data_IF_035723457426
#
_entry.id   IF_035723457426
#
_cell.length_a   1.000
_cell.length_b   1.000
_cell.length_c   1.000
_cell.angle_alpha   90.00
_cell.angle_beta   90.00
_cell.angle_gamma   90.00
#
_symmetry.space_group_name_H-M   'P 1'
#
loop_
_entity.id
_entity.type
_entity.pdbx_description
1 polymer ?
#
# COMPACT_ATOMS: atom_id res chain seq x y z
N UNK A 1 -17.48 -5.61 41.08
CA UNK A 1 -18.06 -5.55 42.40
C UNK A 1 -19.08 -5.02 42.90
N UNK A 2 -20.01 -5.77 43.57
CA UNK A 2 -21.49 -4.77 43.94
C UNK A 2 -21.20 -3.55 45.04
N UNK A 3 -22.04 -2.49 45.00
CA UNK A 3 -22.12 -1.87 46.45
C UNK A 3 -23.63 -1.37 46.07
N UNK A 4 -24.43 -1.87 47.01
CA UNK A 4 -26.09 -1.82 47.70
C UNK A 4 -26.00 -0.17 48.00
N UNK A 5 -26.78 0.56 47.87
CA UNK A 5 -27.26 2.09 48.11
C UNK A 5 -28.17 1.33 49.19
N UNK A 6 -28.53 1.87 50.68
CA UNK A 6 -29.82 1.47 51.23
C UNK A 6 -30.33 2.80 51.33
N UNK A 7 -31.85 2.31 51.37
CA UNK A 7 -33.36 3.04 51.73
C UNK A 7 -32.94 3.48 53.04
N UNK A 8 -33.80 4.43 53.12
CA UNK A 8 -33.55 5.34 54.36
C UNK A 8 -35.23 5.47 54.18
N UNK A 9 -35.98 5.07 54.84
CA UNK A 9 -37.50 5.25 55.35
C UNK A 9 -37.80 6.85 56.53
N UNK A 10 -38.20 7.49 55.80
CA UNK A 10 -38.73 8.60 56.90
C UNK A 10 -40.11 8.79 57.28
N UNK A 11 -40.73 8.73 58.38
CA UNK A 11 -42.02 7.86 58.59
C UNK A 11 -43.12 8.83 59.31
N UNK A 12 -44.90 8.78 58.57
CA UNK A 12 -45.81 9.52 58.43
C UNK A 12 -45.64 9.88 60.05
N UNK A 13 -46.09 10.97 60.58
CA UNK A 13 -46.89 11.16 61.49
C UNK A 13 -48.00 12.45 61.43
N UNK A 14 -49.49 11.89 61.54
CA UNK A 14 -50.39 12.75 61.51
C UNK A 14 -51.33 11.66 62.94
N UNK A 15 -51.42 13.20 63.70
CA UNK A 15 -52.33 12.49 64.76
C UNK A 15 -53.23 13.64 65.03
N UNK A 16 -54.71 13.51 64.73
CA UNK A 16 -55.48 14.59 65.09
C UNK A 16 -55.73 14.17 66.98
N UNK A 17 -56.78 15.04 67.40
CA UNK A 17 -57.28 15.03 68.54
C UNK A 17 -57.61 14.62 70.08
N UNK A 18 -57.65 15.42 71.14
CA UNK A 18 -58.64 15.47 71.91
C UNK A 18 -59.05 16.73 72.58
N UNK A 19 -59.98 16.66 72.41
CA UNK A 19 -60.33 17.73 73.64
C UNK A 19 -60.72 17.33 75.03
N UNK A 20 -60.13 17.59 76.26
CA UNK A 20 -60.58 17.52 77.21
C UNK A 20 -61.34 18.72 78.31
N UNK A 21 -62.35 18.74 79.11
CA UNK A 21 -63.26 18.79 79.48
C UNK A 21 -62.91 18.64 81.46
N UNK A 22 -63.40 19.63 82.09
CA UNK A 22 -63.65 20.04 83.23
C UNK A 22 -62.77 19.26 84.68
N UNK A 23 -62.49 20.28 85.59
CA UNK A 23 -62.69 19.91 86.78
C UNK A 23 -62.54 20.96 87.79
N UNK A 24 -64.21 20.87 88.62
CA UNK A 24 -64.67 21.79 89.84
C UNK A 24 -63.57 21.29 91.22
N UNK A 25 -63.26 22.25 91.94
CA UNK A 25 -63.39 21.74 93.88
C UNK A 25 -63.80 23.24 94.29
N UNK A 26 -64.37 22.82 95.27
CA UNK A 26 -65.05 23.91 95.93
C UNK A 26 -64.08 24.25 97.62
N UNK A 27 -64.20 25.64 97.87
CA UNK A 27 -64.20 25.63 99.41
C UNK A 27 -64.56 26.93 99.68
N UNK A 28 -65.63 27.02 100.33
CA UNK A 28 -66.59 27.26 101.82
C UNK A 28 -66.33 28.48 102.12
N UNK A 29 -67.94 29.35 102.75
CA UNK A 29 -67.51 30.11 103.15
C UNK A 29 -67.55 30.02 104.73
N UNK A 30 -67.24 31.12 105.65
CA UNK A 30 -67.75 30.93 106.69
C UNK A 30 -66.82 32.49 107.37
N UNK A 31 -67.90 33.56 108.02
CA UNK A 31 -67.62 34.19 109.33
C UNK A 31 -67.47 35.66 108.18
N UNK A 32 -68.57 36.33 108.77
CA UNK A 32 -68.95 38.30 108.32
C UNK A 32 -69.59 38.35 109.92
N UNK A 33 -68.80 39.76 110.12
CA UNK A 33 -69.83 40.53 110.36
C UNK A 33 -69.34 41.98 110.44
N UNK A 34 -70.33 42.47 109.80
CA UNK A 34 -70.63 44.34 110.08
C UNK A 34 -69.39 45.50 110.48
N UNK A 35 -69.27 46.15 109.45
CA UNK A 35 -69.50 47.84 109.32
C UNK A 35 -69.12 48.44 110.07
N UNK A 36 -67.85 49.13 109.42
CA UNK A 36 -68.02 50.82 109.22
C UNK A 36 -67.37 50.95 108.29
N UNK A 37 -67.54 52.15 107.11
CA UNK A 37 -67.23 53.11 106.55
C UNK A 37 -66.12 52.63 105.34
N UNK A 38 -66.16 53.37 104.40
CA UNK A 38 -66.95 54.30 103.60
C UNK A 38 -67.97 53.80 102.95
N UNK A 39 -69.18 54.06 101.54
CA UNK A 39 -69.51 53.81 100.58
C UNK A 39 -68.91 55.05 99.62
N UNK A 40 -67.54 53.85 99.37
CA UNK A 40 -66.70 54.41 97.91
C UNK A 40 -67.97 54.32 96.96
N UNK A 41 -68.47 55.54 96.43
CA UNK A 41 -69.28 55.42 95.54
C UNK A 41 -68.31 54.99 94.10
N UNK A 42 -68.43 53.99 94.24
CA UNK A 42 -68.08 53.01 92.38
C UNK A 42 -68.81 54.06 92.22
N UNK A 43 -68.50 55.24 91.08
CA UNK A 43 -68.78 55.39 90.48
C UNK A 43 -69.05 54.62 89.04
N UNK A 44 -69.84 53.95 89.29
CA UNK A 44 -70.12 52.29 88.79
C UNK A 44 -70.52 53.16 86.98
N UNK A 45 -70.86 54.12 86.44
CA UNK A 45 -70.67 54.59 85.47
C UNK A 45 -69.35 54.62 85.02
N UNK A 46 -68.36 55.41 85.58
CA UNK A 46 -67.28 55.22 85.37
C UNK A 46 -66.41 54.23 85.03
N UNK A 47 -66.67 53.23 85.88
CA UNK A 47 -66.33 51.76 85.43
C UNK A 47 -66.68 51.05 84.44
N UNK A 48 -68.35 51.29 84.38
CA UNK A 48 -68.81 51.07 83.19
C UNK A 48 -68.36 51.37 81.81
N UNK A 49 -67.82 52.94 81.76
CA UNK A 49 -67.58 53.80 80.62
C UNK A 49 -65.85 53.13 80.91
N UNK A 50 -65.35 52.90 81.49
CA UNK A 50 -63.57 52.39 81.13
C UNK A 50 -63.82 50.83 80.67
N UNK A 51 -64.64 50.07 81.11
CA UNK A 51 -64.58 48.57 80.85
C UNK A 51 -65.52 48.81 79.49
N UNK A 52 -66.44 49.31 79.08
CA UNK A 52 -66.68 49.99 77.90
C UNK A 52 -65.57 50.61 76.69
N UNK A 53 -64.66 51.29 77.44
CA UNK A 53 -63.81 51.77 76.98
C UNK A 53 -62.91 50.99 76.86
N UNK A 54 -62.38 50.37 77.90
CA UNK A 54 -61.73 48.84 76.99
C UNK A 54 -61.84 47.78 76.60
N UNK A 55 -63.02 47.68 76.69
CA UNK A 55 -63.81 46.77 75.61
C UNK A 55 -63.69 47.42 73.96
N UNK A 56 -63.55 48.33 73.98
CA UNK A 56 -63.38 49.15 72.40
C UNK A 56 -62.09 49.01 72.10
N UNK A 57 -60.93 49.37 72.92
CA UNK A 57 -60.12 49.16 72.79
C UNK A 57 -58.94 48.61 72.41
N UNK A 58 -59.49 46.76 73.37
CA UNK A 58 -59.15 45.59 73.16
C UNK A 58 -59.79 45.13 71.98
N UNK A 59 -60.88 44.73 71.77
CA UNK A 59 -61.66 44.83 70.32
C UNK A 59 -60.99 45.41 68.78
N UNK A 60 -60.73 46.24 69.58
CA UNK A 60 -59.51 47.36 68.23
C UNK A 60 -58.08 46.56 68.26
N UNK A 61 -57.81 46.11 69.38
CA UNK A 61 -56.19 45.66 69.47
C UNK A 61 -56.50 44.09 69.08
N UNK A 62 -57.28 43.46 69.44
CA UNK A 62 -57.98 42.10 68.71
C UNK A 62 -57.60 42.30 67.47
N UNK A 63 -58.48 43.30 66.73
CA UNK A 63 -58.83 43.31 65.63
C UNK A 63 -57.83 43.53 64.44
N UNK A 64 -56.69 44.91 65.37
CA UNK A 64 -55.39 44.72 64.80
C UNK A 64 -54.58 44.14 64.81
N UNK A 65 -54.38 43.14 65.61
CA UNK A 65 -53.60 41.63 65.49
C UNK A 65 -54.15 41.00 64.76
N UNK A 66 -55.61 40.58 65.06
CA UNK A 66 -55.80 39.16 63.73
C UNK A 66 -55.45 39.95 62.19
N UNK A 67 -55.78 41.14 62.15
CA UNK A 67 -55.24 41.90 60.85
C UNK A 67 -53.90 41.70 60.39
N UNK A 68 -52.99 41.54 61.22
CA UNK A 68 -51.56 41.61 61.36
C UNK A 68 -50.74 40.04 61.01
N UNK A 69 -51.79 39.57 61.92
CA UNK A 69 -51.27 38.02 61.55
C UNK A 69 -51.84 36.88 60.53
N UNK A 70 -53.31 37.87 59.76
CA UNK A 70 -53.50 37.64 58.77
C UNK A 70 -52.64 38.43 57.49
N UNK A 71 -52.04 39.18 57.89
CA UNK A 71 -51.43 40.21 56.87
C UNK A 71 -49.64 39.15 56.62
N UNK A 72 -49.41 38.81 57.56
CA UNK A 72 -47.96 37.87 58.04
C UNK A 72 -48.08 36.89 57.46
N UNK A 73 -49.12 36.03 57.47
CA UNK A 73 -49.83 35.17 56.94
C UNK A 73 -49.84 34.77 55.35
N UNK A 74 -50.66 35.74 54.95
CA UNK A 74 -50.70 36.07 53.22
C UNK A 74 -49.23 36.21 52.72
N UNK A 75 -48.44 37.54 53.48
CA UNK A 75 -47.75 37.63 53.00
C UNK A 75 -46.09 36.18 53.23
N UNK A 76 -46.38 35.43 54.27
CA UNK A 76 -45.23 33.90 53.78
C UNK A 76 -45.96 33.56 53.06
N UNK A 77 -47.39 32.95 52.82
CA UNK A 77 -47.83 32.01 51.71
C UNK A 77 -47.44 32.22 50.22
N UNK A 78 -47.30 33.77 49.90
CA UNK A 78 -46.94 34.25 48.77
C UNK A 78 -45.18 34.02 48.20
N UNK A 79 -44.59 35.06 49.93
CA UNK A 79 -43.17 34.15 49.61
C UNK A 79 -43.09 32.54 49.13
N UNK A 80 -43.68 31.77 49.98
CA UNK A 80 -43.82 30.47 49.76
C UNK A 80 -43.86 29.99 48.79
N UNK A 81 -45.04 30.70 47.84
CA UNK A 81 -45.05 30.11 46.26
C UNK A 81 -43.88 30.76 45.37
N UNK A 82 -43.16 31.68 45.44
CA UNK A 82 -42.16 32.33 45.09
C UNK A 82 -41.50 31.77 45.09
N UNK A 83 -40.93 31.02 46.01
CA UNK A 83 -39.93 30.35 46.45
C UNK A 83 -40.02 29.01 45.98
N UNK A 84 -41.00 28.43 45.79
CA UNK A 84 -40.93 26.87 44.85
C UNK A 84 -41.30 27.54 43.63
N UNK A 85 -42.00 28.26 43.00
CA UNK A 85 -41.82 28.33 42.16
C UNK A 85 -40.21 28.91 41.40
N UNK A 86 -39.51 29.52 42.06
CA UNK A 86 -37.93 29.81 41.67
C UNK A 86 -37.38 28.60 41.89
N UNK A 87 -37.35 27.75 42.91
CA UNK A 87 -37.04 26.50 42.82
C UNK A 87 -37.30 25.46 41.63
N UNK A 88 -38.82 25.28 41.55
CA UNK A 88 -38.86 24.42 40.17
C UNK A 88 -38.01 25.12 39.05
N UNK A 89 -38.17 26.46 38.47
CA UNK A 89 -37.16 27.22 37.48
C UNK A 89 -36.06 26.61 37.58
N UNK A 90 -35.23 26.90 38.90
CA UNK A 90 -33.98 26.60 38.45
C UNK A 90 -34.14 24.75 38.39
N UNK A 91 -34.09 24.25 38.97
CA UNK A 91 -34.45 23.05 38.70
C UNK A 91 -34.50 22.58 37.22
N UNK A 92 -35.41 22.94 36.49
CA UNK A 92 -35.71 23.02 35.13
C UNK A 92 -34.91 23.42 34.25
N UNK A 93 -33.59 24.49 34.54
CA UNK A 93 -32.60 24.79 34.24
C UNK A 93 -31.73 24.13 34.38
N UNK A 94 -31.22 23.76 35.40
CA UNK A 94 -30.56 22.88 35.82
C UNK A 94 -30.57 21.35 34.68
N UNK A 95 -31.96 20.92 34.78
CA UNK A 95 -32.19 19.87 33.62
C UNK A 95 -31.80 19.89 32.28
N UNK A 96 -31.98 21.27 31.99
CA UNK A 96 -32.03 21.52 30.57
C UNK A 96 -30.45 21.55 30.26
N UNK A 97 -29.57 22.20 31.26
CA UNK A 97 -28.13 22.40 31.03
C UNK A 97 -27.21 20.74 31.09
N UNK A 98 -27.77 19.98 32.13
CA UNK A 98 -27.48 18.77 31.80
C UNK A 98 -27.39 18.05 30.62
N UNK A 99 -28.46 17.98 30.14
CA UNK A 99 -28.88 17.83 28.97
C UNK A 99 -28.19 18.04 27.31
N UNK A 100 -28.01 19.87 27.80
CA UNK A 100 -27.05 20.01 26.90
C UNK A 100 -25.53 19.77 27.14
N UNK A 101 -24.96 19.54 28.17
CA UNK A 101 -24.10 19.16 28.72
C UNK A 101 -23.36 17.66 28.04
N UNK A 102 -24.44 16.72 28.52
CA UNK A 102 -24.37 15.09 27.82
C UNK A 102 -24.30 15.35 26.09
N UNK A 103 -25.42 16.19 25.34
CA UNK A 103 -25.15 16.58 24.16
C UNK A 103 -23.51 16.85 23.06
N UNK A 104 -23.23 17.85 24.26
CA UNK A 104 -21.88 17.93 23.92
C UNK A 104 -20.73 17.10 24.26
N UNK A 105 -20.80 16.69 24.66
CA UNK A 105 -19.87 15.42 25.54
C UNK A 105 -20.07 14.21 24.12
N UNK A 106 -21.05 13.99 23.63
CA UNK A 106 -21.39 12.76 22.95
C UNK A 106 -21.15 13.32 21.04
N UNK A 107 -21.03 14.84 21.19
CA UNK A 107 -20.58 15.25 19.79
C UNK A 107 -19.15 14.98 19.83
N UNK A 108 -18.91 16.01 21.32
CA UNK A 108 -16.88 15.66 20.86
C UNK A 108 -16.33 14.73 20.96
N UNK A 109 -17.54 13.61 21.11
CA UNK A 109 -16.70 12.27 21.48
C UNK A 109 -16.56 11.62 19.95
N UNK A 110 -17.54 12.17 19.09
CA UNK A 110 -18.11 11.59 17.86
C UNK A 110 -17.23 12.23 17.03
N UNK A 111 -16.51 13.78 17.12
CA UNK A 111 -15.56 14.48 16.60
C UNK A 111 -14.15 13.44 16.70
N UNK A 112 -14.06 13.65 17.74
CA UNK A 112 -13.10 12.81 18.42
C UNK A 112 -12.40 11.73 17.48
N UNK A 113 -13.07 10.45 17.20
CA UNK A 113 -13.14 9.35 16.57
C UNK A 113 -13.41 9.66 15.44
N UNK A 114 -14.32 10.97 14.56
CA UNK A 114 -13.91 10.94 13.24
C UNK A 114 -12.81 11.57 13.06
N UNK A 115 -11.81 12.57 13.25
CA UNK A 115 -10.70 13.00 13.81
C UNK A 115 -9.49 12.16 13.70
N UNK A 116 -9.57 10.56 14.49
CA UNK A 116 -9.16 9.73 14.58
C UNK A 116 -8.98 8.77 13.06
N UNK A 117 -9.77 8.86 12.75
CA UNK A 117 -10.44 8.65 11.42
C UNK A 117 -9.44 8.95 10.52
N UNK A 118 -10.03 9.89 10.42
CA UNK A 118 -9.29 10.67 9.18
C UNK A 118 -7.51 10.59 9.36
N UNK A 119 -7.38 10.50 10.27
CA UNK A 119 -5.83 10.95 10.94
C UNK A 119 -5.36 9.73 9.87
N UNK A 120 -6.02 8.43 10.48
CA UNK A 120 -5.32 7.17 9.95
C UNK A 120 -5.70 6.77 8.31
N UNK A 121 -7.25 7.69 7.80
CA UNK A 121 -6.69 7.52 6.50
C UNK A 121 -5.73 8.51 5.55
N UNK A 122 -5.67 9.66 6.23
CA UNK A 122 -3.93 10.28 5.67
C UNK A 122 -2.69 9.71 5.79
N UNK A 123 -2.63 9.06 7.03
CA UNK A 123 -1.37 8.40 7.30
C UNK A 123 -0.98 7.11 5.99
N UNK A 124 -2.82 6.20 5.80
CA UNK A 124 -2.60 5.06 5.36
C UNK A 124 -2.02 5.38 3.51
N UNK A 125 -2.32 6.95 3.03
CA UNK A 125 -2.42 7.96 1.50
C UNK A 125 -1.11 7.84 1.53
N UNK A 126 -0.30 8.17 2.41
CA UNK A 126 0.88 8.67 2.51
C UNK A 126 1.83 7.59 2.29
N UNK A 127 1.75 6.64 3.37
CA UNK A 127 2.15 5.17 2.92
C UNK A 127 2.14 4.92 1.80
N UNK A 128 1.25 4.72 0.95
CA UNK A 128 0.68 4.25 -0.32
C UNK A 128 1.54 5.40 -1.00
N UNK A 129 1.53 6.16 -1.09
CA UNK A 129 2.38 7.58 -1.83
C UNK A 129 4.06 7.19 -1.58
N UNK A 130 4.21 7.12 -1.07
CA UNK A 130 5.40 6.99 -0.18
C UNK A 130 6.16 5.59 -0.90
N UNK A 131 4.93 4.42 -0.87
CA UNK A 131 5.98 3.24 -1.39
C UNK A 131 5.65 3.34 -2.48
N UNK A 132 4.35 4.41 -3.81
CA UNK A 132 4.72 4.26 -4.96
C UNK A 132 5.73 4.75 -5.72
N UNK A 133 6.33 6.02 -5.04
CA UNK A 133 7.60 6.59 -5.44
C UNK A 133 8.86 5.73 -5.67
N UNK A 134 9.03 4.94 -3.86
CA UNK A 134 10.06 3.69 -3.83
C UNK A 134 9.77 2.70 -5.17
N UNK A 135 8.95 2.30 -5.80
CA UNK A 135 8.40 2.06 -6.53
C UNK A 135 8.77 2.31 -7.86
N UNK A 136 8.35 3.23 -8.25
CA UNK A 136 8.90 4.66 -9.44
C UNK A 136 10.51 4.32 -9.57
N UNK A 137 10.54 4.76 -9.07
CA UNK A 137 12.32 5.20 -8.91
C UNK A 137 13.40 4.05 -8.58
N UNK A 138 12.85 2.73 -8.07
CA UNK A 138 13.51 1.65 -8.61
C UNK A 138 13.52 1.22 -9.97
N UNK A 139 12.09 1.51 -10.29
CA UNK A 139 11.91 1.09 -11.96
C UNK A 139 12.73 1.87 -12.68
N UNK A 140 12.95 3.16 -12.40
CA UNK A 140 13.51 4.32 -13.25
C UNK A 140 15.16 3.81 -13.18
N UNK A 141 15.50 3.12 -11.81
CA UNK A 141 16.92 2.37 -11.90
C UNK A 141 17.29 1.30 -12.54
N UNK A 142 16.15 0.52 -12.32
CA UNK A 142 16.09 -0.76 -13.18
C UNK A 142 16.39 -0.33 -14.94
N UNK A 143 15.50 0.36 -15.58
CA UNK A 143 15.53 0.70 -16.75
C UNK A 143 16.58 1.44 -16.91
N UNK A 144 17.09 2.45 -16.19
CA UNK A 144 18.84 2.97 -17.13
C UNK A 144 19.62 1.92 -16.62
N UNK A 145 19.69 1.16 -15.96
CA UNK A 145 20.61 0.07 -15.97
C UNK A 145 20.73 -0.55 -17.19
N UNK A 146 19.26 -1.41 -17.48
CA UNK A 146 19.03 -2.38 -18.93
C UNK A 146 19.27 -1.33 -19.91
N UNK A 147 19.03 -0.41 -20.24
CA UNK A 147 19.49 0.52 -20.89
C UNK A 147 20.85 0.96 -21.40
N UNK A 148 22.18 1.02 -20.59
CA UNK A 148 23.10 0.35 -20.70
C UNK A 148 23.97 -0.70 -21.56
N UNK A 149 23.17 -1.87 -20.96
CA UNK A 149 23.55 -2.86 -21.08
C UNK A 149 23.02 -2.99 -22.40
N UNK A 150 21.95 -3.04 -22.92
CA UNK A 150 21.90 -2.75 -24.64
C UNK A 150 22.63 -1.86 -24.98
N UNK A 151 23.30 -0.86 -24.96
CA UNK A 151 23.88 0.03 -25.72
C UNK A 151 25.39 -0.76 -25.58
N UNK A 152 26.21 -1.20 -24.71
CA UNK A 152 26.99 -1.99 -24.69
C UNK A 152 26.88 -3.26 -25.60
N UNK A 153 25.99 -4.21 -25.69
CA UNK A 153 25.85 -5.12 -26.40
C UNK A 153 25.56 -4.80 -27.73
N UNK A 154 24.85 -4.11 -28.00
CA UNK A 154 24.77 -3.58 -29.71
C UNK A 154 25.88 -2.65 -29.92
N UNK A 155 26.80 -2.18 -29.36
CA UNK A 155 27.92 -1.28 -29.74
C UNK A 155 28.91 -2.28 -29.47
N UNK A 156 28.92 -3.62 -29.36
CA UNK A 156 29.80 -4.76 -29.13
C UNK A 156 29.91 -5.47 -30.83
N UNK A 157 28.26 -5.48 -30.67
CA UNK A 157 27.71 -6.61 -31.85
C UNK A 157 27.92 -5.76 -33.41
N UNK A 158 28.11 -4.42 -33.35
CA UNK A 158 28.78 -2.91 -34.43
C UNK A 158 29.63 -3.22 -34.31
N UNK A 159 30.75 -3.41 -33.51
CA UNK A 159 32.36 -3.97 -33.61
C UNK A 159 32.59 -5.26 -34.27
N UNK A 160 31.77 -5.97 -33.95
CA UNK A 160 31.56 -7.20 -34.39
C UNK A 160 31.62 -7.76 -35.92
N UNK A 161 30.50 -7.15 -36.48
CA UNK A 161 30.36 -6.45 -37.67
C UNK A 161 31.19 -6.08 -38.29
N UNK A 162 32.07 -5.24 -38.06
CA UNK A 162 32.37 -3.88 -38.63
C UNK A 162 33.79 -4.70 -39.06
N UNK A 163 34.36 -6.03 -38.13
CA UNK A 163 35.23 -6.61 -38.13
C UNK A 163 34.76 -7.49 -39.48
N UNK A 164 34.00 -8.46 -39.14
CA UNK A 164 33.77 -9.18 -40.15
C UNK A 164 33.56 -8.86 -41.88
N UNK A 165 32.49 -7.95 -41.66
CA UNK A 165 32.54 -7.10 -42.84
C UNK A 165 34.10 -6.71 -43.62
N UNK A 166 35.18 -5.98 -42.81
CA UNK A 166 36.23 -5.74 -42.93
C UNK A 166 37.05 -7.09 -43.71
N UNK A 167 36.83 -8.35 -43.06
CA UNK A 167 37.98 -9.45 -42.94
C UNK A 167 37.10 -10.11 -44.31
N UNK A 168 36.02 -10.44 -44.53
CA UNK A 168 35.18 -10.61 -45.67
C UNK A 168 35.07 -10.09 -47.11
N UNK A 169 35.65 -8.75 -46.93
CA UNK A 169 35.81 -7.84 -48.15
C UNK A 169 37.52 -8.28 -48.74
N UNK A 170 37.86 -8.52 -47.95
CA UNK A 170 39.26 -9.15 -48.19
C UNK A 170 40.16 -10.11 -48.96
N UNK A 171 38.62 -11.42 -48.09
CA UNK A 171 39.26 -12.41 -47.84
C UNK A 171 38.74 -13.09 -49.59
N UNK A 172 37.54 -12.47 -50.36
CA UNK A 172 37.38 -12.79 -51.93
C UNK A 172 38.60 -12.03 -52.76
N UNK A 173 39.07 -11.32 -52.71
CA UNK A 173 40.10 -10.67 -53.57
C UNK A 173 41.79 -11.78 -53.31
N UNK A 174 41.62 -12.46 -51.96
CA UNK A 174 43.03 -13.27 -51.48
C UNK A 174 42.64 -14.61 -51.99
N UNK A 175 41.13 -15.01 -51.80
CA UNK A 175 40.87 -16.00 -52.39
C UNK A 175 40.93 -16.08 -53.68
N UNK A 176 41.09 -15.36 -54.57
CA UNK A 176 40.42 -15.46 -56.01
C UNK A 176 42.25 -15.29 -56.47
N UNK A 177 43.41 -14.48 -56.06
CA UNK A 177 44.65 -14.50 -56.11
C UNK A 177 45.09 -15.89 -55.60
N UNK A 178 44.87 -16.55 -54.75
CA UNK A 178 45.31 -18.26 -54.62
C UNK A 178 44.65 -18.77 -55.35
N UNK A 179 43.24 -18.77 -56.20
CA UNK A 179 43.12 -19.81 -56.60
C UNK A 179 43.34 -20.10 -58.27
N UNK A 180 43.83 -18.46 -58.62
CA UNK A 180 44.75 -18.26 -59.74
C UNK A 180 46.18 -18.64 -59.91
N UNK A 181 47.17 -17.95 -58.75
CA UNK A 181 48.28 -18.39 -58.54
C UNK A 181 48.40 -19.77 -58.62
N UNK A 182 47.98 -20.51 -57.88
CA UNK A 182 48.20 -21.73 -57.24
C UNK A 182 47.36 -22.74 -58.68
N UNK A 183 46.28 -22.17 -59.27
CA UNK A 183 45.52 -22.95 -60.61
C UNK A 183 44.43 -23.86 -60.23
N UNK A 184 44.11 -23.52 -58.41
CA UNK A 184 43.57 -24.62 -57.86
C UNK A 184 42.69 -24.19 -57.29
N UNK A 185 41.25 -24.46 -56.49
CA UNK A 185 39.73 -23.89 -55.87
C UNK A 185 39.60 -25.20 -54.84
N UNK A 186 39.06 -24.62 -53.98
CA UNK A 186 38.25 -25.65 -53.02
C UNK A 186 37.14 -25.29 -52.76
N UNK A 187 36.02 -26.68 -53.44
CA UNK A 187 34.40 -26.33 -53.10
C UNK A 187 34.61 -27.46 -51.72
N UNK A 188 33.45 -26.96 -51.14
CA UNK A 188 32.53 -28.30 -50.50
C UNK A 188 31.53 -29.14 -51.47
N UNK A 189 31.45 -30.50 -51.41
CA UNK A 189 30.65 -31.00 -51.48
C UNK A 189 29.22 -31.24 -51.15
N UNK A 190 28.72 -30.35 -50.09
CA UNK A 190 27.75 -30.58 -49.36
C UNK A 190 27.25 -32.08 -47.93
N UNK A 191 28.78 -32.60 -47.90
CA UNK A 191 29.07 -33.50 -47.00
C UNK A 191 30.09 -33.07 -46.12
N UNK A 192 29.93 -32.94 -44.79
CA UNK A 192 30.35 -32.61 -43.64
C UNK A 192 32.05 -32.84 -43.65
N UNK A 193 32.30 -33.97 -44.01
CA UNK A 193 33.56 -34.85 -44.25
C UNK A 193 34.14 -34.81 -45.26
N UNK A 194 33.70 -34.45 -46.38
CA UNK A 194 34.29 -34.49 -47.38
C UNK A 194 34.47 -33.27 -48.68
N UNK A 195 35.50 -32.84 -48.98
CA UNK A 195 36.15 -31.64 -49.94
C UNK A 195 36.36 -32.09 -51.33
N UNK A 196 35.75 -31.11 -52.08
CA UNK A 196 36.75 -30.87 -54.04
C UNK A 196 37.18 -30.27 -53.36
N UNK A 197 38.82 -30.92 -54.27
CA UNK A 197 39.95 -29.98 -54.71
C UNK A 197 40.03 -29.44 -56.16
N UNK A 198 39.41 -28.41 -56.64
CA UNK A 198 39.56 -29.09 -58.66
C UNK A 198 40.82 -28.30 -58.83
N UNK A 199 41.53 -28.52 -59.77
CA UNK A 199 43.15 -28.05 -60.44
C UNK A 199 42.25 -27.19 -61.57
N UNK A 200 42.97 -26.46 -61.97
CA UNK A 200 42.30 -25.61 -63.31
C UNK A 200 43.76 -25.39 -64.01
N UNK A 201 44.11 -26.25 -65.52
CA UNK A 201 45.16 -26.55 -66.39
C UNK A 201 45.04 -25.41 -67.56
N UNK A 202 45.56 -24.76 -67.70
CA UNK A 202 45.81 -23.64 -69.00
C UNK A 202 45.34 -25.15 -70.48
N UNK A 203 44.71 -24.34 -71.61
CA UNK A 203 44.45 -25.12 -72.53
C UNK A 203 45.78 -25.95 -73.25
N UNK A 204 45.64 -26.69 -73.48
CA UNK A 204 47.06 -27.59 -74.36
C UNK A 204 47.23 -26.92 -75.62
N UNK A 205 49.23 -26.67 -75.63
CA UNK A 205 48.80 -26.29 -76.96
C UNK A 205 48.86 -27.00 -78.18
N UNK A 206 47.81 -26.26 -78.98
CA UNK A 206 47.26 -27.13 -80.01
C UNK A 206 45.86 -26.94 -79.99
N UNK A 207 44.95 -26.63 -79.20
CA UNK A 207 43.32 -26.88 -79.43
C UNK A 207 43.09 -25.95 -79.90
N UNK A 208 42.33 -25.09 -81.47
CA UNK A 208 41.87 -24.92 -81.85
C UNK A 208 39.98 -24.72 -81.55
N UNK A 209 39.62 -23.95 -80.57
CA UNK A 209 38.48 -23.39 -80.09
C UNK A 209 38.59 -22.28 -80.95
N UNK A 210 37.45 -22.13 -81.87
CA UNK A 210 37.17 -21.45 -83.26
C UNK A 210 36.46 -20.48 -82.22
N UNK A 211 36.73 -19.38 -81.92
CA UNK A 211 36.13 -18.33 -81.05
C UNK A 211 37.41 -17.59 -79.49
N UNK A 212 38.27 -17.28 -79.77
CA UNK A 212 38.80 -16.38 -79.00
C UNK A 212 39.23 -16.94 -77.54
N UNK A 213 38.86 -17.58 -76.80
CA UNK A 213 39.33 -17.90 -75.61
C UNK A 213 39.53 -19.71 -75.71
N UNK A 214 40.40 -19.93 -75.21
CA UNK A 214 41.04 -21.65 -74.63
C UNK A 214 39.68 -21.71 -73.45
N UNK A 215 39.09 -22.65 -73.03
CA UNK A 215 38.67 -23.20 -71.96
C UNK A 215 39.73 -24.16 -71.15
N UNK A 216 40.06 -23.28 -70.66
CA UNK A 216 40.88 -24.14 -68.57
C UNK A 216 40.17 -25.37 -68.97
N UNK A 217 41.16 -26.56 -68.55
CA UNK A 217 40.61 -27.64 -68.59
C UNK A 217 40.71 -28.18 -67.18
N UNK A 218 39.97 -28.56 -66.27
CA UNK A 218 39.25 -29.11 -65.14
C UNK A 218 39.52 -30.38 -64.84
N UNK A 219 40.23 -30.66 -63.68
CA UNK A 219 40.18 -31.65 -63.29
C UNK A 219 40.07 -31.88 -61.45
N UNK A 220 38.74 -32.57 -61.00
CA UNK A 220 38.81 -32.39 -59.36
C UNK A 220 39.44 -33.63 -58.83
N UNK A 221 38.98 -33.97 -57.35
CA UNK A 221 39.07 -35.35 -56.78
C UNK A 221 38.22 -34.66 -55.52
N UNK A 222 38.04 -35.91 -54.85
CA UNK A 222 36.88 -35.55 -53.58
C UNK A 222 37.81 -36.30 -52.59
N UNK A 223 38.03 -35.58 -51.54
CA UNK A 223 39.03 -36.03 -50.14
C UNK A 223 37.98 -35.88 -49.86
N UNK A 224 37.64 -37.38 -48.77
CA UNK A 224 36.96 -37.48 -47.74
C UNK A 224 38.13 -37.37 -46.32
N UNK A 225 37.45 -36.16 -45.53
CA UNK A 225 38.60 -35.79 -43.67
C UNK A 225 37.83 -37.05 -42.97
N UNK A 226 38.51 -37.81 -42.33
CA UNK A 226 38.41 -38.26 -40.80
C UNK A 226 37.94 -37.47 -39.95
N UNK A 227 37.25 -37.98 -39.12
CA UNK A 227 36.44 -37.46 -38.19
C UNK A 227 36.87 -37.10 -36.50
N UNK A 228 38.29 -37.95 -37.11
CA UNK A 228 39.50 -38.19 -35.74
C UNK A 228 40.71 -37.25 -36.43
N UNK A 229 41.45 -36.73 -35.85
CA UNK A 229 43.27 -36.61 -36.25
C UNK A 229 43.81 -38.10 -36.55
N UNK A 230 43.45 -38.60 -35.62
CA UNK A 230 43.83 -40.02 -35.96
C UNK A 230 43.63 -41.04 -37.04
N UNK A 231 42.41 -40.38 -37.73
CA UNK A 231 41.95 -41.67 -39.10
C UNK A 231 42.21 -41.18 -40.30
N UNK A 232 41.84 -42.15 -41.14
CA UNK A 232 42.70 -41.85 -42.78
C UNK A 232 41.64 -41.09 -43.69
N UNK A 233 42.52 -40.23 -44.05
CA UNK A 233 41.87 -39.69 -45.61
C UNK A 233 41.94 -40.65 -46.78
N UNK A 234 40.63 -40.27 -47.11
CA UNK A 234 40.60 -41.51 -48.27
C UNK A 234 40.19 -39.98 -49.96
N UNK A 235 40.50 -40.51 -50.96
CA UNK A 235 39.98 -39.73 -51.97
C UNK A 235 38.57 -41.24 -52.57
N UNK A 236 37.83 -40.26 -52.90
CA UNK A 236 36.69 -41.22 -53.21
C UNK A 236 35.98 -40.89 -54.75
N UNK A 237 36.55 -39.82 -55.09
CA UNK A 237 36.41 -39.51 -56.55
C UNK A 237 37.28 -38.82 -57.01
N UNK A 238 37.75 -39.05 -58.28
CA UNK A 238 38.62 -38.43 -59.34
C UNK A 238 37.77 -38.05 -60.57
N UNK A 239 38.21 -37.15 -61.14
CA UNK A 239 37.62 -36.84 -62.47
C UNK A 239 38.90 -35.92 -63.05
N UNK A 240 39.59 -36.00 -64.46
CA UNK A 240 39.13 -37.80 -64.90
C UNK A 240 39.29 -39.13 -64.45
N UNK A 241 39.38 -40.27 -64.54
CA UNK A 241 39.29 -41.15 -63.87
C UNK A 241 40.64 -41.46 -63.75
N UNK A 242 42.04 -41.76 -62.69
CA UNK A 242 43.13 -41.94 -62.62
C UNK A 242 43.50 -43.58 -61.87
N UNK A 243 44.34 -43.86 -61.99
CA UNK A 243 45.03 -44.98 -61.75
C UNK A 243 44.82 -45.13 -60.36
N UNK A 244 44.11 -46.26 -59.65
CA UNK A 244 43.87 -46.53 -58.32
C UNK A 244 45.19 -46.76 -57.96
N UNK A 245 46.14 -47.27 -58.07
CA UNK A 245 47.33 -47.82 -57.68
C UNK A 245 48.34 -46.66 -57.28
N UNK A 246 48.59 -45.76 -58.22
CA UNK A 246 49.41 -44.56 -58.37
C UNK A 246 48.82 -43.33 -57.20
N UNK A 247 46.97 -43.33 -57.23
CA UNK A 247 46.28 -42.52 -56.14
C UNK A 247 46.47 -43.16 -55.08
N UNK A 248 46.48 -44.50 -54.52
CA UNK A 248 46.80 -45.16 -53.67
C UNK A 248 47.94 -44.78 -52.50
N UNK A 249 49.32 -44.67 -53.47
CA UNK A 249 50.59 -44.66 -53.01
C UNK A 249 50.49 -42.83 -52.95
N UNK A 250 49.72 -41.92 -53.31
CA UNK A 250 49.50 -40.44 -53.10
C UNK A 250 48.96 -40.39 -51.45
N UNK A 251 48.18 -41.28 -51.56
CA UNK A 251 47.09 -40.89 -50.53
C UNK A 251 47.91 -41.35 -48.79
N UNK A 252 48.83 -42.81 -49.65
CA UNK A 252 48.96 -43.85 -48.31
C UNK A 252 50.50 -42.19 -47.36
N UNK A 253 50.84 -41.67 -48.67
CA UNK A 253 52.08 -40.87 -48.17
C UNK A 253 51.38 -39.55 -47.16
N UNK A 254 50.20 -39.25 -48.27
CA UNK A 254 49.21 -38.15 -46.99
C UNK A 254 48.92 -38.97 -45.46
N UNK A 255 48.91 -40.06 -45.72
CA UNK A 255 48.15 -40.85 -44.05
C UNK A 255 49.56 -40.65 -43.13
N UNK A 256 50.51 -40.85 -43.84
CA UNK A 256 52.07 -41.07 -43.20
C UNK A 256 52.24 -39.44 -42.53
N UNK A 257 52.51 -38.79 -43.50
CA UNK A 257 52.89 -37.16 -43.22
C UNK A 257 51.70 -36.41 -42.75
N UNK A 258 50.84 -36.93 -42.71
CA UNK A 258 49.78 -35.72 -42.51
C UNK A 258 49.95 -34.20 -43.00
N UNK A 259 50.39 -34.11 -44.46
CA UNK A 259 50.51 -32.58 -45.24
C UNK A 259 49.94 -32.23 -46.45
N UNK A 260 49.36 -32.28 -46.40
CA UNK A 260 47.78 -31.77 -47.62
C UNK A 260 48.82 -31.43 -48.61
N UNK A 261 50.03 -30.54 -48.39
CA UNK A 261 50.50 -30.37 -49.87
C UNK A 261 51.23 -31.21 -50.98
N UNK A 262 51.41 -31.95 -49.83
CA UNK A 262 51.98 -33.52 -50.80
C UNK A 262 51.10 -34.37 -51.71
N UNK A 263 49.68 -34.47 -50.95
CA UNK A 263 48.72 -34.68 -51.49
C UNK A 263 48.48 -34.23 -52.90
N UNK A 264 48.51 -32.86 -52.65
CA UNK A 264 48.15 -31.94 -53.65
C UNK A 264 48.97 -31.72 -55.20
N UNK A 265 50.41 -31.62 -54.68
CA UNK A 265 51.23 -32.08 -55.75
C UNK A 265 51.10 -33.23 -56.24
N UNK A 266 51.32 -34.01 -55.49
CA UNK A 266 50.84 -36.09 -56.16
C UNK A 266 49.87 -35.96 -56.91
N UNK A 267 48.23 -35.74 -56.65
CA UNK A 267 47.40 -35.34 -57.21
C UNK A 267 47.64 -34.68 -58.75
N UNK A 268 47.74 -33.58 -58.59
CA UNK A 268 48.51 -32.41 -59.63
C UNK A 268 48.98 -33.45 -60.71
N UNK A 269 50.13 -33.79 -60.38
CA UNK A 269 50.93 -34.71 -61.25
C UNK A 269 49.97 -35.37 -61.68
N UNK A 270 49.47 -36.82 -61.37
CA UNK A 270 48.81 -37.40 -61.74
C UNK A 270 47.99 -36.81 -63.25
N UNK A 271 46.82 -36.11 -62.23
CA UNK A 271 46.58 -35.16 -63.65
C UNK A 271 46.96 -34.92 -64.64
N UNK A 272 47.87 -34.22 -64.29
CA UNK A 272 48.73 -33.75 -65.58
C UNK A 272 49.05 -34.64 -66.43
N UNK A 273 49.72 -35.90 -65.94
CA UNK A 273 50.09 -37.55 -66.61
C UNK A 273 48.63 -37.87 -67.70
N UNK A 274 47.58 -37.88 -67.07
CA UNK A 274 46.48 -38.32 -67.20
C UNK A 274 45.55 -37.18 -68.62
N UNK A 275 45.99 -35.74 -68.22
CA UNK A 275 45.15 -34.92 -69.44
C UNK A 275 46.61 -34.83 -71.24
N UNK A 276 47.71 -35.00 -70.53
CA UNK A 276 48.39 -35.44 -71.65
C UNK A 276 48.53 -36.49 -72.66
N UNK A 277 48.11 -37.34 -71.99
CA UNK A 277 47.42 -39.05 -73.10
C UNK A 277 46.28 -38.66 -73.23
#
# INVERSE_FOLDING_TARGET
MATTLPASSFSLSTSSFRASQSQNAPFSYSDNPLTQLPTVDFNFEDLRRRMADFTVKFDAFIEQGRKRVLQERNEFRARLGELSEEQKSTSTQMATLQSALSTHEHILAREQAEKNEMHGQISKLEAHQSNQSATRDRLKNTIAQTQRQIEVKVQAQREYSQKMDGQSRLNGPELNFWETYLGCRIEGTGDENTVRVVFVFPPAKGTKSGGGHGQDIEAMLDLQIPETTSGKYRVVVTKPKLDSSQVGKVVERLNTSREIGTLLKGMRGLFVEALKG
#
